data_IF_601799936279
#
_entry.id   IF_601799936279
#
_cell.length_a   1.000
_cell.length_b   1.000
_cell.length_c   1.000
_cell.angle_alpha   90.00
_cell.angle_beta   90.00
_cell.angle_gamma   90.00
#
_symmetry.space_group_name_H-M   'P 1'
#
loop_
_entity.id
_entity.type
_entity.pdbx_description
1 polymer ?
#
# COMPACT_ATOMS: atom_id res chain seq x y z
N UNK A 1 -14.12 17.07 5.40
CA UNK A 1 -14.15 18.19 4.23
C UNK A 1 -14.93 17.95 3.25
N UNK A 2 -16.19 18.82 3.43
CA UNK A 2 -17.30 18.42 2.62
C UNK A 2 -16.99 18.45 1.15
N UNK A 3 -16.87 17.42 0.17
CA UNK A 3 -16.58 17.41 -1.11
C UNK A 3 -17.93 17.57 -1.97
N UNK A 4 -17.90 18.95 -2.34
CA UNK A 4 -18.93 19.39 -3.29
C UNK A 4 -18.84 18.48 -4.43
N UNK A 5 -20.54 17.99 -4.23
CA UNK A 5 -21.45 17.32 -5.87
C UNK A 5 -20.75 17.33 -6.84
N UNK A 6 -20.42 18.93 -7.19
CA UNK A 6 -19.54 19.38 -8.26
C UNK A 6 -18.00 18.55 -8.50
N UNK A 7 -17.27 18.47 -7.20
CA UNK A 7 -16.03 18.28 -7.38
C UNK A 7 -15.66 16.95 -7.95
N UNK A 8 -17.32 16.14 -7.10
CA UNK A 8 -17.13 14.38 -7.36
C UNK A 8 -17.55 14.46 -9.13
N UNK A 9 -18.38 15.35 -9.75
CA UNK A 9 -19.25 14.94 -11.12
C UNK A 9 -17.46 15.66 -11.64
N UNK A 10 -17.19 16.95 -11.86
CA UNK A 10 -15.81 17.31 -12.63
C UNK A 10 -14.84 16.04 -13.06
N UNK A 11 -14.59 15.23 -11.37
CA UNK A 11 -13.65 14.28 -11.27
C UNK A 11 -13.68 13.46 -11.94
N UNK A 12 -15.16 12.55 -12.10
CA UNK A 12 -15.99 11.63 -12.88
C UNK A 12 -15.30 12.17 -14.15
N UNK A 13 -16.00 12.87 -14.58
CA UNK A 13 -16.71 13.21 -16.15
C UNK A 13 -14.84 13.84 -16.59
N UNK A 14 -13.75 13.77 -16.01
CA UNK A 14 -12.42 14.21 -16.31
C UNK A 14 -11.53 12.50 -16.40
N UNK A 15 -11.74 12.01 -15.50
CA UNK A 15 -11.46 10.71 -15.14
C UNK A 15 -11.98 9.73 -16.64
N UNK A 16 -13.25 9.93 -16.62
CA UNK A 16 -13.72 9.34 -18.02
C UNK A 16 -13.35 9.58 -19.20
N UNK A 17 -13.32 11.04 -19.45
CA UNK A 17 -12.27 11.48 -20.88
C UNK A 17 -10.95 11.02 -21.04
N UNK A 18 -10.70 11.12 -19.70
CA UNK A 18 -8.90 10.30 -19.94
C UNK A 18 -8.72 8.81 -20.12
N UNK A 19 -10.17 8.08 -19.93
CA UNK A 19 -10.01 6.40 -19.82
C UNK A 19 -10.67 6.24 -21.17
N UNK A 20 -11.02 7.33 -21.80
CA UNK A 20 -11.54 6.91 -22.95
C UNK A 20 -10.40 7.61 -23.92
N UNK A 21 -9.60 8.35 -24.08
CA UNK A 21 -8.74 8.81 -24.30
C UNK A 21 -7.43 7.64 -24.37
N UNK A 22 -7.21 6.60 -23.00
CA UNK A 22 -5.96 6.15 -22.96
C UNK A 22 -6.94 4.47 -23.85
N UNK A 23 -8.07 4.14 -23.27
CA UNK A 23 -8.47 2.92 -24.57
C UNK A 23 -8.18 3.42 -26.14
N UNK A 24 -8.65 4.64 -26.35
CA UNK A 24 -8.38 4.75 -27.98
C UNK A 24 -6.86 4.78 -28.53
N UNK A 25 -6.07 5.22 -27.40
CA UNK A 25 -4.57 5.32 -28.44
C UNK A 25 -3.69 4.35 -27.70
N UNK A 26 -3.95 3.49 -26.77
CA UNK A 26 -2.68 2.83 -26.39
C UNK A 26 -3.52 1.81 -26.08
N UNK A 27 -5.12 1.29 -26.13
CA UNK A 27 -5.14 0.08 -25.72
C UNK A 27 -5.77 0.04 -24.56
N UNK A 28 -6.88 -1.57 -24.13
CA UNK A 28 -7.68 -1.97 -23.07
C UNK A 28 -7.08 -1.96 -22.17
N UNK A 29 -6.22 -2.36 -22.14
CA UNK A 29 -5.01 -3.29 -20.80
C UNK A 29 -4.73 -2.12 -20.48
N UNK A 30 -4.22 -0.43 -20.54
CA UNK A 30 -3.59 0.45 -19.98
C UNK A 30 -4.56 1.00 -19.24
N UNK A 31 -6.10 0.91 -20.20
CA UNK A 31 -7.57 1.70 -19.38
C UNK A 31 -7.85 0.41 -18.32
N UNK A 32 -7.76 -0.34 -17.97
CA UNK A 32 -7.91 -1.30 -16.84
C UNK A 32 -6.99 -1.12 -16.13
N UNK A 33 -5.61 -0.67 -16.34
CA UNK A 33 -4.67 -0.10 -15.31
C UNK A 33 -5.20 0.93 -14.54
N UNK A 34 -5.45 1.93 -15.60
CA UNK A 34 -5.74 3.04 -15.18
C UNK A 34 -7.09 2.96 -14.28
N UNK A 35 -8.19 2.64 -14.60
CA UNK A 35 -9.65 2.17 -13.65
C UNK A 35 -8.96 1.10 -12.35
N UNK A 36 -8.31 0.27 -12.43
CA UNK A 36 -7.39 -0.11 -11.05
C UNK A 36 -7.02 0.71 -9.95
N UNK A 37 -6.32 2.05 -10.75
CA UNK A 37 -5.87 2.89 -9.53
C UNK A 37 -6.31 3.87 -9.46
N UNK A 38 -7.91 4.05 -10.05
CA UNK A 38 -8.95 5.08 -9.77
C UNK A 38 -9.49 4.47 -7.70
N UNK A 39 -9.77 2.85 -8.67
CA UNK A 39 -10.27 2.30 -7.29
C UNK A 39 -9.26 2.01 -6.10
N UNK A 40 -8.00 2.36 -6.51
CA UNK A 40 -6.60 2.17 -5.35
C UNK A 40 -7.07 3.21 -4.62
N UNK A 41 -6.68 4.69 -5.35
CA UNK A 41 -7.14 5.71 -4.76
C UNK A 41 -7.92 5.93 -3.70
N UNK A 42 -9.70 5.60 -4.38
CA UNK A 42 -10.93 6.04 -3.71
C UNK A 42 -10.83 4.86 -2.68
N UNK A 43 -10.10 3.41 -2.30
CA UNK A 43 -10.11 2.95 -1.03
C UNK A 43 -9.14 3.89 -0.32
N UNK A 44 -7.81 4.69 -0.82
CA UNK A 44 -7.00 5.31 0.00
C UNK A 44 -7.41 5.99 0.56
N UNK A 45 -8.35 7.10 -0.23
CA UNK A 45 -9.09 7.85 0.34
C UNK A 45 -10.31 7.98 1.69
N UNK A 46 -10.90 6.54 1.13
CA UNK A 46 -12.31 6.36 2.53
C UNK A 46 -11.37 5.58 3.66
N UNK A 47 -10.54 4.99 3.43
CA UNK A 47 -10.11 4.20 4.47
C UNK A 47 -8.92 5.22 5.34
N UNK A 48 -8.84 6.04 4.87
CA UNK A 48 -7.56 7.18 5.45
C UNK A 48 -6.10 6.44 5.81
N UNK A 49 -6.05 5.87 5.11
CA UNK A 49 -5.16 4.96 5.02
C UNK A 49 -3.20 5.18 4.91
N UNK A 50 -2.36 4.57 5.97
CA UNK A 50 -1.13 5.26 6.21
C UNK A 50 -0.54 4.13 6.89
N UNK A 51 0.48 3.42 6.16
CA UNK A 51 0.79 2.51 6.96
C UNK A 51 1.48 3.09 8.17
N UNK A 52 2.91 4.02 8.09
CA UNK A 52 3.75 4.73 9.37
C UNK A 52 2.73 5.26 10.21
N UNK A 53 1.44 6.00 9.75
CA UNK A 53 0.88 6.34 11.00
C UNK A 53 -0.22 5.00 11.68
N UNK A 54 -0.24 4.27 11.14
CA UNK A 54 -0.73 3.02 12.29
C UNK A 54 0.59 2.31 13.12
N UNK A 55 1.31 2.13 12.90
CA UNK A 55 2.70 1.58 13.58
C UNK A 55 3.10 2.90 14.61
N UNK A 56 3.22 4.50 13.94
CA UNK A 56 2.98 5.12 15.08
C UNK A 56 2.21 5.18 16.12
N UNK A 57 0.85 5.00 15.70
CA UNK A 57 0.30 5.28 17.14
C UNK A 57 0.30 3.94 17.76
N UNK A 58 0.31 2.89 17.40
CA UNK A 58 0.47 1.72 17.83
C UNK A 58 2.03 2.16 19.10
N UNK A 59 2.89 2.65 18.70
CA UNK A 59 4.18 2.38 19.18
C UNK A 59 4.36 3.96 20.24
N UNK A 60 3.20 5.05 20.14
CA UNK A 60 3.70 6.02 21.04
C UNK A 60 2.02 6.57 21.68
N UNK A 61 0.89 5.57 21.31
CA UNK A 61 -0.28 5.65 21.84
C UNK A 61 -0.34 4.54 22.46
N UNK A 62 0.02 3.24 21.84
CA UNK A 62 -0.52 1.87 22.12
C UNK A 62 -1.99 1.63 21.76
N UNK A 63 -2.35 2.30 20.44
CA UNK A 63 -4.00 2.05 19.80
C UNK A 63 -3.28 1.21 18.58
N UNK A 64 -3.91 -0.27 18.48
CA UNK A 64 -2.95 -1.30 17.31
C UNK A 64 -4.18 -1.66 16.30
N UNK A 65 -5.33 -0.06 16.30
CA UNK A 65 -6.58 -0.92 15.88
C UNK A 65 -5.77 -0.78 14.05
N UNK A 66 -5.22 0.51 13.52
CA UNK A 66 -4.65 0.51 11.96
C UNK A 66 -3.98 -0.39 11.55
N UNK A 67 -2.73 -1.21 12.45
CA UNK A 67 -2.17 -1.89 12.69
C UNK A 67 -2.76 -3.27 12.25
N UNK A 68 -3.53 -3.60 12.92
CA UNK A 68 -4.06 -5.39 12.72
C UNK A 68 -5.14 -5.21 11.60
N UNK A 69 -5.84 -3.76 11.25
CA UNK A 69 -6.51 -4.13 9.58
C UNK A 69 -5.15 -3.95 8.74
N UNK A 70 -4.05 -3.42 8.67
CA UNK A 70 -2.69 -3.94 7.65
C UNK A 70 -2.62 -5.19 7.54
N UNK A 71 -2.41 -6.11 8.90
CA UNK A 71 -2.58 -7.41 9.06
C UNK A 71 -3.44 -8.10 8.22
N UNK A 72 -4.56 -7.67 8.47
CA UNK A 72 -5.69 -8.28 7.97
C UNK A 72 -5.53 -8.55 6.42
N UNK A 73 -5.10 -7.38 5.56
CA UNK A 73 -5.15 -7.15 4.21
C UNK A 73 -4.11 -7.65 4.05
N UNK A 74 -2.80 -7.82 4.28
CA UNK A 74 -1.82 -8.79 3.87
C UNK A 74 -1.99 -10.26 4.12
N UNK A 75 -2.65 -10.48 4.75
CA UNK A 75 -3.38 -12.09 5.42
C UNK A 75 -4.07 -12.27 3.86
N UNK A 76 -5.08 -11.36 3.90
CA UNK A 76 -6.26 -11.59 2.65
C UNK A 76 -5.27 -11.54 1.25
N UNK A 77 -4.57 -10.69 1.05
CA UNK A 77 -3.39 -10.58 0.19
C UNK A 77 -2.64 -11.53 -0.48
N UNK A 78 -2.19 -11.97 0.63
CA UNK A 78 -1.30 -13.46 0.71
C UNK A 78 -1.81 -14.51 0.31
N UNK A 79 -3.36 -14.74 0.68
CA UNK A 79 -4.31 -16.06 0.47
C UNK A 79 -4.72 -15.83 -0.66
N UNK A 80 -5.11 -14.67 -1.28
CA UNK A 80 -5.21 -14.12 -2.86
C UNK A 80 -3.87 -14.66 -3.41
N UNK A 81 -3.01 -13.52 -3.47
CA UNK A 81 -2.10 -13.83 -5.13
C UNK A 81 -0.97 -14.87 -4.63
N UNK A 82 -0.75 -15.04 -3.11
CA UNK A 82 0.30 -16.67 -3.81
C UNK A 82 -0.24 -17.63 -4.54
N UNK A 83 -1.45 -18.72 -4.09
CA UNK A 83 -1.62 -19.72 -5.09
C UNK A 83 -2.02 -19.25 -6.63
N UNK A 84 -2.01 -17.94 -6.52
CA UNK A 84 -1.95 -17.29 -8.34
C UNK A 84 -0.72 -17.48 -8.82
N UNK A 85 0.22 -17.02 -8.01
CA UNK A 85 1.74 -16.70 -8.33
C UNK A 85 2.18 -18.61 -8.18
N UNK A 86 1.60 -19.05 -7.39
CA UNK A 86 2.43 -20.49 -7.52
C UNK A 86 1.80 -21.34 -8.73
N UNK A 87 0.32 -21.42 -9.28
CA UNK A 87 -0.20 -21.68 -10.58
C UNK A 87 0.34 -21.41 -11.82
N UNK A 88 1.48 -20.09 -11.52
CA UNK A 88 2.34 -19.11 -12.82
C UNK A 88 1.33 -18.90 -14.01
N UNK A 89 0.11 -19.35 -13.99
CA UNK A 89 -0.59 -18.36 -14.94
C UNK A 89 -1.91 -18.04 -14.71
N UNK A 90 -3.05 -16.90 -15.43
CA UNK A 90 -4.39 -16.51 -15.32
C UNK A 90 -4.85 -16.71 -16.67
N UNK A 91 -5.79 -17.20 -17.03
CA UNK A 91 -6.43 -16.99 -18.42
C UNK A 91 -5.31 -16.98 -19.29
N UNK A 92 -4.15 -17.55 -19.68
CA UNK A 92 -3.16 -17.93 -20.70
C UNK A 92 -1.88 -16.52 -20.42
N UNK A 93 -2.50 -15.75 -18.97
CA UNK A 93 -1.26 -14.76 -19.07
C UNK A 93 -0.08 -15.07 -18.28
N UNK A 94 0.96 -15.34 -18.59
CA UNK A 94 2.05 -15.41 -17.72
C UNK A 94 2.31 -14.56 -15.93
N UNK A 95 1.82 -15.41 -14.63
CA UNK A 95 2.24 -14.64 -13.39
C UNK A 95 3.30 -14.65 -12.96
N UNK A 96 4.26 -13.56 -13.13
CA UNK A 96 5.65 -14.12 -12.30
C UNK A 96 5.65 -13.12 -10.88
N UNK A 97 6.39 -13.52 -9.84
CA UNK A 97 6.56 -12.97 -8.96
C UNK A 97 7.95 -11.90 -9.37
N UNK A 98 7.59 -10.96 -8.90
CA UNK A 98 8.64 -10.03 -8.92
C UNK A 98 10.42 -10.63 -8.12
N UNK A 99 11.01 -11.37 -7.88
CA UNK A 99 11.70 -11.49 -6.74
C UNK A 99 13.09 -10.92 -7.12
N UNK A 100 13.55 -10.23 -5.92
CA UNK A 100 14.36 -9.14 -6.10
C UNK A 100 15.37 -9.61 -5.43
N UNK A 101 16.79 -9.55 -5.73
CA UNK A 101 17.76 -9.73 -4.61
C UNK A 101 18.21 -9.20 -3.45
N UNK A 102 18.08 -9.42 -2.20
CA UNK A 102 18.37 -8.96 -0.77
C UNK A 102 19.79 -8.22 -1.00
N UNK A 103 19.81 -6.81 -1.10
CA UNK A 103 21.46 -6.57 -1.21
C UNK A 103 21.64 -5.15 0.14
N UNK A 104 22.98 -5.11 0.10
CA UNK A 104 23.01 -3.81 0.81
C UNK A 104 22.31 -2.48 0.48
N UNK A 105 21.90 -2.19 -0.48
CA UNK A 105 21.18 -0.96 -1.18
C UNK A 105 19.72 -1.32 -0.53
N UNK A 106 19.23 -2.57 -0.13
CA UNK A 106 17.64 -2.58 0.02
C UNK A 106 17.93 -1.82 1.68
N UNK A 107 18.52 -2.26 2.33
CA UNK A 107 18.59 -1.53 3.49
C UNK A 107 19.46 -0.27 3.91
N UNK A 108 20.07 0.39 2.96
CA UNK A 108 20.33 1.70 2.55
C UNK A 108 19.03 2.66 2.30
N UNK A 109 18.44 1.98 1.11
CA UNK A 109 17.07 2.32 0.53
C UNK A 109 16.09 2.49 1.44
N UNK A 110 16.09 1.60 2.52
CA UNK A 110 14.71 1.38 3.18
C UNK A 110 14.91 2.30 4.72
N UNK A 111 16.83 2.65 5.21
CA UNK A 111 16.50 3.37 5.96
C UNK A 111 16.65 4.83 5.53
N UNK A 112 16.71 5.30 3.88
CA UNK A 112 16.82 6.77 3.55
C UNK A 112 15.11 7.07 3.56
N UNK A 113 14.41 6.02 2.85
CA UNK A 113 12.95 6.03 2.85
C UNK A 113 12.76 6.22 4.57
N UNK A 114 12.76 5.69 5.21
CA UNK A 114 12.54 6.04 6.85
C UNK A 114 12.72 7.43 7.34
N UNK A 115 13.75 8.08 6.90
CA UNK A 115 14.14 9.24 7.02
C UNK A 115 13.09 10.05 6.12
N UNK A 116 13.27 9.97 5.16
CA UNK A 116 12.59 10.40 3.91
C UNK A 116 10.99 10.50 4.70
N UNK A 117 10.26 9.76 4.92
CA UNK A 117 9.30 9.50 5.48
C UNK A 117 8.75 10.44 6.85
N UNK A 118 10.09 10.30 7.98
CA UNK A 118 9.59 11.38 8.71
C UNK A 118 9.44 12.93 8.42
N UNK A 119 10.31 13.33 7.22
CA UNK A 119 10.83 14.67 6.66
C UNK A 119 9.17 14.71 6.19
N UNK A 120 9.01 14.37 5.68
CA UNK A 120 7.65 14.43 5.08
C UNK A 120 6.23 14.20 5.47
N UNK A 121 6.42 13.33 6.65
CA UNK A 121 5.33 13.53 7.66
C UNK A 121 4.49 12.30 7.04
N UNK A 122 4.86 11.50 6.44
CA UNK A 122 3.75 10.50 5.86
C UNK A 122 4.58 9.30 4.78
N UNK A 123 4.14 8.16 4.80
CA UNK A 123 4.59 7.18 3.75
C UNK A 123 3.56 7.41 2.31
N UNK A 124 4.02 6.78 1.24
CA UNK A 124 3.68 7.07 0.08
C UNK A 124 2.07 7.13 0.04
N UNK A 125 1.49 5.99 0.43
CA UNK A 125 -0.06 5.45 0.60
C UNK A 125 -0.83 7.26 1.63
N UNK A 126 0.17 7.57 2.60
CA UNK A 126 -0.45 8.38 3.28
C UNK A 126 -0.48 9.92 2.59
N UNK A 127 0.87 10.41 2.26
CA UNK A 127 0.86 11.67 0.98
C UNK A 127 0.12 11.14 -0.32
N UNK A 128 -0.38 10.24 -0.23
CA UNK A 128 -1.16 10.48 -1.91
C UNK A 128 -2.83 10.52 -1.11
N UNK A 129 -3.25 9.74 0.00
CA UNK A 129 -4.55 10.36 -0.09
C UNK A 129 -4.48 11.63 0.56
N UNK A 130 -3.38 11.80 1.50
CA UNK A 130 -3.48 13.29 2.60
C UNK A 130 -3.35 14.45 0.79
N UNK A 131 -2.52 14.60 0.09
CA UNK A 131 -2.35 15.28 -1.23
C UNK A 131 -3.69 15.12 -2.07
N UNK A 132 -4.14 14.43 -1.89
CA UNK A 132 -5.37 13.79 -3.21
C UNK A 132 -6.98 14.82 -2.20
N UNK A 133 -6.53 14.43 -0.70
CA UNK A 133 -7.93 15.27 0.10
C UNK A 133 -7.54 16.93 -0.05
N UNK A 134 -6.40 17.44 -0.86
CA UNK A 134 -6.29 18.89 -1.15
C UNK A 134 -5.28 19.30 -0.15
N UNK A 135 -4.51 18.54 0.46
CA UNK A 135 -3.34 19.36 0.97
C UNK A 135 -2.23 19.51 0.49
N UNK A 136 -1.86 21.06 0.42
CA UNK A 136 -0.60 21.65 -0.80
C UNK A 136 0.46 21.45 -0.15
N UNK A 137 0.60 21.05 1.38
CA UNK A 137 1.73 20.26 1.81
C UNK A 137 2.28 18.99 1.54
N UNK A 138 1.41 18.21 1.70
CA UNK A 138 1.39 16.61 0.77
C UNK A 138 1.65 16.86 -0.87
N UNK A 139 0.72 17.60 -1.57
CA UNK A 139 1.88 18.28 -2.93
C UNK A 139 2.76 17.85 -3.24
N UNK A 140 3.29 18.98 -2.21
CA UNK A 140 4.91 19.11 -2.27
C UNK A 140 5.89 17.89 -1.86
N UNK A 141 5.88 16.92 -0.62
CA UNK A 141 6.18 16.20 -0.73
C UNK A 141 5.78 14.89 -1.39
N UNK A 142 4.67 14.86 -2.50
CA UNK A 142 3.98 13.75 -3.44
C UNK A 142 5.38 14.12 -4.73
N UNK A 143 5.26 15.56 -5.02
CA UNK A 143 6.62 15.78 -6.18
C UNK A 143 8.15 15.36 -5.96
N UNK A 144 8.42 16.02 -4.25
CA UNK A 144 9.82 15.48 -4.04
C UNK A 144 10.32 13.74 -4.18
N UNK A 145 8.59 13.05 -3.46
CA UNK A 145 8.47 11.92 -3.65
C UNK A 145 9.19 10.89 -5.50
N UNK A 146 8.19 11.51 -6.21
CA UNK A 146 8.27 11.57 -7.60
C UNK A 146 9.75 11.67 -8.39
N UNK A 147 10.44 12.81 -7.99
CA UNK A 147 11.23 13.21 -8.54
C UNK A 147 12.71 12.67 -8.01
N UNK A 148 12.64 11.81 -6.52
CA UNK A 148 13.66 11.16 -6.41
C UNK A 148 13.49 10.16 -6.00
N UNK A 149 12.08 9.02 -6.80
CA UNK A 149 12.01 8.11 -7.27
C UNK A 149 12.58 8.11 -8.59
N UNK A 150 12.06 8.95 -9.44
CA UNK A 150 12.62 8.82 -10.65
C UNK A 150 14.36 8.62 -10.90
N UNK A 151 14.70 9.93 -9.85
CA UNK A 151 16.60 9.55 -9.62
C UNK A 151 16.85 8.63 -9.25
N UNK A 152 16.30 8.13 -8.03
CA UNK A 152 16.57 6.41 -7.70
C UNK A 152 16.67 5.25 -9.12
N UNK A 153 15.84 5.27 -9.77
CA UNK A 153 15.40 4.76 -10.78
C UNK A 153 16.58 4.33 -11.97
N UNK A 154 17.25 6.12 -12.29
CA UNK A 154 18.08 6.15 -12.84
C UNK A 154 19.47 5.44 -11.98
N UNK A 155 19.49 5.41 -10.96
CA UNK A 155 20.93 5.21 -10.61
C UNK A 155 20.88 3.43 -10.36
N UNK A 156 19.60 2.63 -10.44
CA UNK A 156 19.65 1.32 -10.21
C UNK A 156 20.40 0.56 -10.46
N UNK A 157 21.23 0.86 -11.67
CA UNK A 157 22.40 -0.13 -12.12
C UNK A 157 23.57 -0.36 -11.04
N UNK A 158 23.77 1.22 -10.18
CA UNK A 158 24.62 1.12 -9.39
C UNK A 158 24.44 0.79 -8.03
N UNK A 159 23.21 1.01 -8.22
CA UNK A 159 22.14 0.00 -7.05
C UNK A 159 22.33 -1.49 -6.74
N UNK A 160 22.36 -1.95 -8.36
CA UNK A 160 22.36 -3.32 -7.79
C UNK A 160 23.74 -3.87 -7.89
N UNK A 161 24.59 -2.98 -8.54
CA UNK A 161 26.17 -3.94 -8.36
C UNK A 161 26.76 -3.98 -7.04
N UNK A 162 25.62 -3.65 -5.61
CA UNK A 162 26.41 -3.70 -4.75
C UNK A 162 26.29 -4.91 -3.92
N UNK A 163 27.55 -5.28 -3.27
CA UNK A 163 26.67 -6.93 -2.46
C UNK A 163 25.70 -7.05 -2.28
N UNK A 164 25.20 -8.29 -2.21
CA UNK A 164 23.96 -8.92 -1.85
C UNK A 164 23.82 -10.17 -1.49
N UNK A 165 22.70 -10.90 -1.19
CA UNK A 165 22.11 -12.34 -1.29
C UNK A 165 21.14 -12.38 -2.22
N UNK A 166 22.25 -13.58 -2.65
CA UNK A 166 20.65 -14.46 -4.26
C UNK A 166 19.38 -13.95 -3.95
N UNK A 167 18.60 -13.91 -4.74
CA UNK A 167 17.36 -14.01 -4.91
C UNK A 167 16.20 -15.02 -3.74
N UNK A 168 16.13 -14.44 -2.65
CA UNK A 168 15.34 -15.14 -1.85
C UNK A 168 13.92 -15.42 -1.86
N UNK A 169 13.52 -16.48 -2.62
CA UNK A 169 11.56 -16.82 -2.87
C UNK A 169 11.12 -17.64 -1.62
N UNK A 170 10.49 -17.33 -0.62
CA UNK A 170 9.42 -18.16 -0.06
C UNK A 170 8.54 -18.83 -0.99
N UNK A 171 7.90 -18.87 -2.40
CA UNK A 171 7.67 -19.46 -2.91
C UNK A 171 7.94 -20.42 -3.46
N UNK A 172 9.36 -20.25 -4.12
CA UNK A 172 10.23 -21.06 -4.70
C UNK A 172 11.26 -21.60 -4.07
N UNK A 173 11.35 -21.69 -2.80
CA UNK A 173 12.34 -22.49 -2.07
C UNK A 173 11.04 -23.47 -0.85
N UNK A 174 9.96 -23.22 -0.69
CA UNK A 174 9.56 -23.77 0.18
C UNK A 174 7.94 -24.16 0.04
N UNK A 175 7.45 -23.79 -0.88
CA UNK A 175 6.35 -24.13 -1.99
C UNK A 175 5.08 -23.46 -1.53
N UNK A 176 4.41 -23.31 -2.20
CA UNK A 176 2.38 -22.71 -1.38
C UNK A 176 2.32 -22.60 -0.35
N UNK A 177 2.10 -23.84 0.17
CA UNK A 177 1.95 -24.60 1.66
C UNK A 177 2.23 -23.62 2.38
N UNK A 178 3.66 -24.07 2.85
CA UNK A 178 4.79 -23.57 3.63
C UNK A 178 5.07 -21.95 3.87
N UNK A 179 5.11 -21.22 2.65
CA UNK A 179 5.29 -19.91 2.03
C UNK A 179 3.84 -19.09 2.43
N UNK A 180 2.17 -19.65 2.73
CA UNK A 180 0.99 -19.16 2.71
C UNK A 180 1.17 -18.88 4.62
N UNK A 181 1.85 -20.29 4.77
CA UNK A 181 1.69 -20.37 6.69
C UNK A 181 2.81 -19.51 7.26
N UNK A 182 3.87 -19.04 6.74
CA UNK A 182 5.04 -18.45 7.11
C UNK A 182 4.57 -17.09 7.44
N UNK A 183 3.71 -16.96 6.02
CA UNK A 183 3.28 -15.17 6.16
C UNK A 183 2.22 -14.96 6.74
N UNK A 184 1.12 -16.03 7.06
CA UNK A 184 0.22 -15.86 7.96
C UNK A 184 0.54 -16.24 9.52
N UNK A 185 1.27 -16.59 9.91
CA UNK A 185 2.11 -16.63 11.12
C UNK A 185 2.58 -15.46 11.66
N UNK A 186 3.16 -15.01 10.39
CA UNK A 186 4.07 -13.68 10.45
C UNK A 186 3.27 -12.66 11.01
N UNK A 187 1.97 -12.45 10.17
CA UNK A 187 0.85 -11.33 9.93
C UNK A 187 0.09 -11.74 11.24
N UNK A 188 -0.17 -12.62 12.34
CA UNK A 188 -0.91 -13.40 13.10
C UNK A 188 -0.01 -12.96 14.29
N UNK A 189 1.35 -13.01 14.35
CA UNK A 189 2.13 -12.79 15.44
C UNK A 189 1.96 -11.25 15.42
N UNK A 190 2.09 -10.52 14.50
CA UNK A 190 2.11 -8.72 14.61
C UNK A 190 0.64 -8.68 15.55
N UNK A 191 -0.26 -9.09 14.62
CA UNK A 191 -1.53 -8.55 15.40
C UNK A 191 -2.30 -8.83 16.41
N UNK A 192 -1.55 -10.28 17.43
CA UNK A 192 -1.44 -10.87 18.35
C UNK A 192 -0.84 -9.51 19.14
N UNK A 193 0.45 -9.47 19.13
CA UNK A 193 1.31 -8.29 19.52
C UNK A 193 0.63 -6.96 19.99
N UNK A 194 0.45 -7.01 18.85
CA UNK A 194 -1.25 -5.62 18.95
C UNK A 194 -1.72 -5.57 19.40
N UNK A 195 -2.82 -6.74 19.74
CA UNK A 195 -3.98 -6.57 20.37
C UNK A 195 -3.45 -6.83 22.14
N UNK A 196 -2.35 -7.47 22.48
CA UNK A 196 -1.98 -7.49 23.56
C UNK A 196 -1.76 -6.39 24.17
N UNK A 197 -0.90 -5.86 23.63
CA UNK A 197 0.00 -4.07 24.14
C UNK A 197 -1.54 -3.12 24.69
N UNK A 198 -2.26 -3.76 23.36
CA UNK A 198 -3.68 -2.36 24.07
C UNK A 198 -4.19 -3.00 24.26
N UNK A 199 -5.04 -4.26 24.81
CA UNK A 199 -5.50 -4.82 25.88
C UNK A 199 -4.76 -4.46 27.54
N UNK A 200 -3.51 -4.22 27.38
CA UNK A 200 -3.18 -4.21 28.65
C UNK A 200 -2.69 -2.76 28.94
N UNK A 201 -2.88 -1.75 28.13
CA UNK A 201 -2.93 -0.32 28.36
C UNK A 201 -4.39 0.01 27.99
N UNK A 202 -5.71 -0.40 28.04
CA UNK A 202 -6.70 0.36 27.71
C UNK A 202 -7.99 -0.65 28.23
N UNK A 203 -7.33 -2.10 28.52
CA UNK A 203 -8.48 -2.71 29.27
C UNK A 203 -9.46 -3.51 28.14
N UNK A 204 -9.67 -2.92 27.37
CA UNK A 204 -10.05 -3.36 25.75
C UNK A 204 -9.60 -2.60 24.91
N UNK A 205 -9.99 -3.64 23.61
CA UNK A 205 -9.69 -3.33 22.38
C UNK A 205 -10.53 -2.28 21.55
N UNK A 206 -9.80 -1.30 20.97
CA UNK A 206 -11.00 -0.26 20.04
C UNK A 206 -11.81 -0.92 19.30
N UNK A 207 -13.07 -0.97 19.84
CA UNK A 207 -14.09 -1.47 18.97
C UNK A 207 -14.59 -0.26 17.62
N UNK A 208 -13.30 -0.32 16.54
CA UNK A 208 -14.02 0.17 15.28
C UNK A 208 -15.23 -0.12 14.30
N UNK A 209 -16.18 -0.03 14.94
CA UNK A 209 -17.72 -0.27 14.83
C UNK A 209 -18.39 0.37 14.16
N UNK A 210 -17.98 1.77 13.66
CA UNK A 210 -18.73 2.88 13.05
C UNK A 210 -18.20 3.17 11.95
N UNK A 211 -17.38 2.50 10.73
CA UNK A 211 -17.32 2.74 9.34
C UNK A 211 -18.89 1.88 8.94
N UNK A 212 -18.95 1.19 8.69
CA UNK A 212 -20.12 -0.49 7.94
C UNK A 212 -21.48 -0.11 8.23
N UNK A 213 -21.59 1.11 9.66
CA UNK A 213 -22.97 1.12 10.05
C UNK A 213 -23.77 2.12 9.82
N UNK A 214 -23.34 3.34 9.04
CA UNK A 214 -24.04 4.54 9.23
C UNK A 214 -23.89 4.73 7.55
N UNK A 215 -24.95 5.07 6.59
CA UNK A 215 -24.74 5.47 5.76
C UNK A 215 -24.38 6.97 5.17
N UNK A 216 -23.74 6.95 3.98
CA UNK A 216 -23.59 8.35 2.92
C UNK A 216 -22.17 8.17 2.57
N UNK A 217 -22.51 7.29 1.18
CA UNK A 217 -21.15 7.25 -0.06
C UNK A 217 -20.88 8.58 -0.46
N UNK A 218 -21.89 10.13 0.27
CA UNK A 218 -21.63 11.26 -0.07
C UNK A 218 -21.39 11.91 0.80
N UNK A 219 -20.67 11.64 1.65
CA UNK A 219 -19.95 12.48 2.98
C UNK A 219 -18.47 12.26 3.48
N UNK A 220 -17.74 12.29 2.46
CA UNK A 220 -16.44 12.73 3.11
C UNK A 220 -15.82 14.12 2.77
#
# INVERSE_FOLDING_TARGET
MRIDSRTVITGALLSGAILVYIVGLVGWRQGALFLVGIGAGLILYHAAFGFTSAWRDMISKGRGAGLRAQMIMLAVTAIVFLPLLADGQLWGMELRGSVRPLSVSVIAGAFLFGVGMQLGGGCASGTLFTAGGGNMRMVLTLVAFIVGSALGAYHLPAWQAAPGFGPVSLLGQFGLGLALVISLVLFASVWLGSAFVERRRYGALEKNATCFATGSWLRG
#
